data_IF_638963696769
#
_entry.id   IF_638963696769
#
_cell.length_a   1.000
_cell.length_b   1.000
_cell.length_c   1.000
_cell.angle_alpha   90.00
_cell.angle_beta   90.00
_cell.angle_gamma   90.00
#
_symmetry.space_group_name_H-M   'P 1'
#
loop_
_entity.id
_entity.type
_entity.pdbx_description
1 polymer ?
#
# COMPACT_ATOMS: atom_id res chain seq x y z
N UNK A 1 -17.02 -74.93 -26.77
CA UNK A 1 -16.75 -74.45 -25.04
C UNK A 1 -15.85 -72.61 -25.21
N UNK A 2 -16.94 -72.01 -25.29
CA UNK A 2 -17.28 -70.31 -24.39
C UNK A 2 -15.53 -69.90 -24.50
N UNK A 3 -15.12 -68.63 -25.35
CA UNK A 3 -16.27 -67.50 -25.88
C UNK A 3 -15.17 -66.09 -25.35
N UNK A 4 -15.25 -65.32 -26.44
CA UNK A 4 -14.69 -64.00 -26.01
C UNK A 4 -15.74 -62.96 -25.61
N UNK A 5 -15.38 -62.03 -24.60
CA UNK A 5 -16.22 -60.91 -24.22
C UNK A 5 -15.40 -60.17 -23.28
N UNK A 6 -15.10 -58.45 -24.33
CA UNK A 6 -14.88 -57.56 -23.49
C UNK A 6 -16.35 -56.60 -24.07
N UNK A 7 -16.46 -55.72 -23.48
CA UNK A 7 -15.98 -54.83 -22.48
C UNK A 7 -17.46 -53.97 -21.30
N UNK A 8 -16.67 -53.07 -20.59
CA UNK A 8 -17.80 -52.13 -19.84
C UNK A 8 -17.76 -51.91 -18.73
N UNK A 9 -17.25 -51.41 -17.79
CA UNK A 9 -17.51 -50.90 -16.52
C UNK A 9 -17.77 -49.34 -16.85
N UNK A 10 -18.98 -49.07 -16.51
CA UNK A 10 -19.54 -47.43 -16.04
C UNK A 10 -18.71 -46.70 -15.17
N UNK A 11 -18.51 -45.36 -15.26
CA UNK A 11 -18.90 -44.28 -14.35
C UNK A 11 -17.36 -44.46 -13.33
N UNK A 12 -16.29 -43.51 -13.18
CA UNK A 12 -16.78 -41.88 -12.94
C UNK A 12 -15.87 -40.98 -12.96
N UNK A 13 -15.83 -39.84 -13.58
CA UNK A 13 -15.16 -38.83 -14.10
C UNK A 13 -14.71 -38.07 -12.51
N UNK A 14 -13.18 -37.64 -13.28
CA UNK A 14 -12.68 -36.63 -12.13
C UNK A 14 -13.62 -35.45 -11.48
N UNK A 15 -14.26 -35.23 -10.83
CA UNK A 15 -14.73 -33.95 -10.15
C UNK A 15 -14.76 -34.12 -8.91
N UNK A 16 -13.48 -33.33 -8.65
CA UNK A 16 -13.79 -32.61 -7.42
C UNK A 16 -13.53 -31.15 -7.74
N UNK A 17 -14.06 -30.25 -8.16
CA UNK A 17 -14.36 -28.49 -8.20
C UNK A 17 -13.93 -28.15 -7.33
N UNK A 18 -12.72 -27.25 -7.59
CA UNK A 18 -12.48 -25.93 -6.20
C UNK A 18 -12.05 -25.02 -7.11
N UNK A 19 -12.83 -23.81 -7.54
CA UNK A 19 -12.35 -22.95 -8.31
C UNK A 19 -11.17 -22.66 -7.99
N UNK A 20 -10.20 -21.84 -8.88
CA UNK A 20 -9.22 -21.37 -9.28
C UNK A 20 -9.35 -19.76 -8.08
N UNK A 21 -8.82 -20.09 -6.80
CA UNK A 21 -8.16 -18.45 -6.83
C UNK A 21 -7.82 -17.75 -7.19
N UNK A 22 -8.56 -16.55 -7.72
CA UNK A 22 -8.40 -15.80 -8.83
C UNK A 22 -7.50 -14.98 -7.78
N UNK A 23 -6.00 -14.38 -8.13
CA UNK A 23 -5.45 -13.34 -6.82
C UNK A 23 -6.49 -12.27 -7.15
N UNK A 24 -7.21 -12.10 -6.02
CA UNK A 24 -7.84 -10.97 -5.61
C UNK A 24 -7.10 -9.51 -6.21
N UNK A 25 -6.88 -8.95 -7.49
CA UNK A 25 -6.43 -7.66 -7.23
C UNK A 25 -5.96 -7.05 -5.88
N UNK A 26 -5.16 -7.29 -5.41
CA UNK A 26 -4.66 -7.01 -4.12
C UNK A 26 -4.84 -5.31 -4.62
N UNK A 27 -5.60 -4.35 -3.78
CA UNK A 27 -5.67 -2.84 -3.93
C UNK A 27 -4.59 -2.64 -4.32
N UNK A 28 -3.80 -2.18 -5.33
CA UNK A 28 -2.28 -1.46 -5.43
C UNK A 28 -2.33 -0.17 -4.47
N UNK A 29 -2.26 -0.12 -3.75
CA UNK A 29 -2.51 1.27 -2.62
C UNK A 29 -1.40 1.40 -2.86
N UNK A 30 -1.10 2.91 -2.98
CA UNK A 30 -0.01 3.64 -3.28
C UNK A 30 0.55 3.31 -2.34
N UNK A 31 1.78 3.27 -2.10
CA UNK A 31 2.89 3.30 -0.85
C UNK A 31 3.49 4.90 -1.04
N UNK A 32 4.33 5.23 0.05
CA UNK A 32 4.64 6.29 0.22
C UNK A 32 6.29 5.83 0.36
N UNK A 33 6.29 4.74 0.98
CA UNK A 33 7.81 3.79 1.05
C UNK A 33 8.33 4.54 2.74
N UNK A 34 7.59 4.84 3.64
CA UNK A 34 7.83 5.45 4.61
C UNK A 34 7.08 4.47 6.11
N UNK A 35 7.88 4.87 7.38
CA UNK A 35 7.44 4.11 8.00
C UNK A 35 6.27 5.30 8.90
N UNK A 36 5.51 5.46 9.33
CA UNK A 36 5.11 6.36 10.41
C UNK A 36 4.00 6.02 11.24
N UNK A 37 4.47 7.00 12.40
CA UNK A 37 3.69 6.32 13.84
C UNK A 37 2.72 7.74 14.47
N UNK A 38 2.14 7.68 15.14
CA UNK A 38 1.09 8.63 15.87
C UNK A 38 2.10 9.52 16.65
N UNK A 39 2.27 10.80 16.09
CA UNK A 39 2.81 12.11 17.56
C UNK A 39 2.38 12.42 18.33
N UNK A 40 2.94 12.84 19.27
CA UNK A 40 2.62 13.50 20.59
C UNK A 40 1.75 14.50 20.55
N UNK A 41 2.03 15.13 19.43
CA UNK A 41 0.31 16.45 18.78
C UNK A 41 -0.08 15.27 17.79
N UNK A 42 -1.11 16.22 16.83
CA UNK A 42 -1.91 15.81 16.22
C UNK A 42 -0.44 16.10 14.45
N UNK A 43 -0.70 14.59 13.99
CA UNK A 43 0.37 14.37 12.74
C UNK A 43 0.80 13.04 12.76
N UNK A 44 1.35 12.44 11.94
CA UNK A 44 1.97 11.34 11.65
C UNK A 44 3.78 11.84 11.68
N UNK A 45 4.20 10.91 12.59
CA UNK A 45 6.05 11.40 12.76
C UNK A 45 6.49 10.22 11.59
N UNK A 46 7.43 10.43 11.30
CA UNK A 46 7.50 9.80 10.26
C UNK A 46 9.14 8.99 10.95
N UNK A 47 9.41 7.90 11.79
CA UNK A 47 10.07 6.98 11.86
C UNK A 47 11.25 6.35 10.94
N UNK A 48 10.82 6.26 10.23
CA UNK A 48 11.89 5.65 8.84
C UNK A 48 11.21 6.08 7.07
N UNK A 49 12.00 6.15 6.49
CA UNK A 49 12.02 6.28 4.94
C UNK A 49 12.56 5.28 4.34
N UNK A 50 11.68 4.44 3.44
CA UNK A 50 12.49 3.39 1.86
C UNK A 50 13.42 4.20 1.66
N UNK A 51 14.58 3.57 1.18
CA UNK A 51 15.30 3.70 -0.07
C UNK A 51 16.20 3.12 -1.07
N UNK A 52 15.82 2.92 -2.06
CA UNK A 52 15.00 3.96 -2.84
C UNK A 52 13.32 4.06 -2.74
N UNK A 53 12.92 5.23 -2.67
CA UNK A 53 11.55 5.15 -2.19
C UNK A 53 10.71 6.30 -2.66
N UNK A 54 8.83 6.66 -3.07
CA UNK A 54 8.92 7.82 -2.95
C UNK A 54 8.80 8.81 -1.84
N UNK A 55 8.89 8.62 -0.58
CA UNK A 55 8.83 9.42 0.15
C UNK A 55 10.51 9.70 0.13
N UNK A 56 11.25 9.16 -0.15
CA UNK A 56 12.69 9.74 -0.01
C UNK A 56 12.97 10.72 -1.05
N UNK A 57 11.96 10.54 -2.54
CA UNK A 57 12.69 11.34 -3.64
C UNK A 57 11.70 12.59 -3.38
N UNK A 58 10.35 12.49 -2.42
CA UNK A 58 9.73 13.33 -2.16
C UNK A 58 10.68 14.72 -1.11
N UNK A 59 11.77 14.14 -0.40
CA UNK A 59 12.69 15.04 0.41
C UNK A 59 12.05 14.41 1.97
N UNK A 60 11.38 13.54 2.34
CA UNK A 60 10.81 13.25 3.88
C UNK A 60 12.28 12.57 4.43
N UNK A 61 12.15 13.16 5.56
CA UNK A 61 13.21 12.62 6.54
C UNK A 61 12.66 11.78 7.60
N UNK A 62 13.48 10.93 8.78
CA UNK A 62 12.90 10.51 9.62
C UNK A 62 13.04 11.86 10.56
N UNK A 63 11.98 11.82 11.54
CA UNK A 63 11.83 12.85 12.62
C UNK A 63 11.22 13.91 12.17
N UNK A 64 10.20 14.14 11.03
CA UNK A 64 9.35 14.91 10.58
C UNK A 64 8.20 14.36 10.67
N UNK A 65 7.17 15.09 10.84
CA UNK A 65 5.29 15.46 11.54
C UNK A 65 4.90 15.78 10.38
N UNK A 66 4.29 15.02 9.66
CA UNK A 66 3.17 14.86 8.82
C UNK A 66 1.94 15.64 8.99
N UNK A 67 1.47 16.73 8.70
CA UNK A 67 0.06 17.52 9.18
C UNK A 67 -0.61 17.44 8.20
N UNK A 68 -0.45 17.61 6.96
CA UNK A 68 -1.45 17.65 6.11
C UNK A 68 -0.60 16.63 4.65
N UNK A 69 -1.59 15.74 4.14
CA UNK A 69 -0.90 15.18 2.82
C UNK A 69 -2.08 15.76 1.66
N UNK A 70 -1.13 16.76 0.80
CA UNK A 70 -2.22 17.53 -0.22
C UNK A 70 -3.66 18.36 0.37
N UNK A 71 -4.94 18.44 0.35
CA UNK A 71 -6.04 18.49 1.03
C UNK A 71 -6.79 18.43 1.93
N UNK A 72 -6.13 16.81 2.70
CA UNK A 72 -6.31 15.89 3.49
C UNK A 72 -5.45 16.05 5.21
N UNK A 73 -6.14 16.76 6.07
CA UNK A 73 -5.90 17.05 7.85
C UNK A 73 -4.80 15.64 7.47
N UNK A 74 -4.04 15.59 8.60
CA UNK A 74 -3.43 14.53 8.84
C UNK A 74 -2.85 14.57 10.35
N UNK A 75 -4.30 13.82 11.05
CA UNK A 75 -3.81 14.31 12.90
C UNK A 75 -2.94 12.67 12.79
N UNK A 76 -3.03 11.59 12.85
CA UNK A 76 -2.37 10.41 13.44
C UNK A 76 -1.99 9.98 12.02
N UNK A 77 -1.10 8.75 12.42
CA UNK A 77 -0.18 7.67 11.40
C UNK A 77 -1.48 6.80 10.49
N UNK A 78 -2.62 6.56 10.78
CA UNK A 78 -3.80 6.09 10.38
C UNK A 78 -4.66 7.10 9.12
N UNK A 79 -4.22 7.97 9.79
CA UNK A 79 -4.99 9.11 8.73
C UNK A 79 -4.14 9.19 7.50
N UNK A 80 -2.75 9.40 7.78
CA UNK A 80 -1.93 9.38 6.78
C UNK A 80 -2.24 7.96 5.74
N UNK A 81 -1.84 6.97 6.47
CA UNK A 81 -2.19 5.55 5.69
C UNK A 81 -3.59 5.83 4.77
N UNK A 82 -4.37 6.15 5.00
CA UNK A 82 -5.73 6.44 4.72
C UNK A 82 -5.64 7.40 3.54
N UNK A 83 -5.26 8.96 3.78
CA UNK A 83 -4.85 9.78 2.76
C UNK A 83 -4.02 9.17 1.34
N UNK A 84 -2.97 8.86 1.89
CA UNK A 84 -2.07 7.74 0.48
C UNK A 84 -3.03 6.47 0.19
N UNK A 85 -3.32 5.87 0.32
CA UNK A 85 -4.19 4.99 -0.21
C UNK A 85 -5.21 5.48 -0.75
N UNK A 86 -5.79 7.02 -0.70
CA UNK A 86 -6.95 7.57 -1.28
C UNK A 86 -6.56 8.20 -2.49
N UNK A 87 -4.73 8.87 -2.56
CA UNK A 87 -4.00 9.39 -3.30
C UNK A 87 -3.68 8.67 -4.67
N UNK A 88 -3.83 9.31 -5.90
CA UNK A 88 -3.46 8.40 -6.83
C UNK A 88 -2.15 8.35 -6.93
N UNK A 89 -1.77 6.70 -7.18
CA UNK A 89 -0.55 6.86 -7.89
C UNK A 89 -0.02 7.41 -8.71
N UNK A 90 1.51 7.72 -8.84
CA UNK A 90 1.71 8.56 -10.12
C UNK A 90 1.49 10.04 -10.20
N UNK A 91 1.07 10.83 -9.06
CA UNK A 91 0.35 12.04 -8.90
C UNK A 91 1.06 12.73 -8.21
N UNK A 92 1.74 14.39 -8.10
CA UNK A 92 2.39 14.54 -7.08
C UNK A 92 1.62 15.06 -6.35
N UNK A 93 1.57 15.07 -5.09
CA UNK A 93 0.73 15.68 -3.85
C UNK A 93 1.81 16.44 -2.65
N UNK A 94 1.32 17.57 -2.46
CA UNK A 94 1.91 18.48 -1.43
C UNK A 94 1.92 18.20 -0.31
N UNK A 95 2.85 18.05 0.89
CA UNK A 95 3.03 17.40 1.75
C UNK A 95 3.15 18.87 2.91
N UNK A 96 2.40 18.82 4.01
CA UNK A 96 2.84 19.75 4.79
C UNK A 96 3.28 19.27 5.87
N UNK A 97 5.10 19.06 6.23
CA UNK A 97 5.57 18.28 7.18
C UNK A 97 5.92 19.72 8.13
N UNK A 98 6.20 19.21 9.25
CA UNK A 98 6.89 19.90 10.17
C UNK A 98 8.68 19.25 11.12
N UNK A 99 9.10 19.99 10.99
CA UNK A 99 10.85 19.18 11.17
C UNK A 99 10.75 19.54 12.83
N UNK A 100 11.28 18.55 13.02
CA UNK A 100 11.80 18.54 14.46
C UNK A 100 12.31 20.15 15.33
N UNK A 101 13.07 20.51 14.33
CA UNK A 101 13.34 22.27 14.62
C UNK A 101 12.65 23.04 14.64
N UNK A 102 11.04 22.83 14.28
CA UNK A 102 10.19 23.72 14.17
C UNK A 102 9.60 24.35 13.44
N UNK A 103 10.29 24.26 12.35
CA UNK A 103 9.93 24.91 10.97
C UNK A 103 8.94 23.70 10.25
N UNK A 104 7.95 24.63 9.50
CA UNK A 104 6.99 23.74 8.31
C UNK A 104 7.63 23.93 7.04
N UNK A 105 7.60 22.78 6.68
CA UNK A 105 8.32 22.53 5.34
C UNK A 105 7.10 22.03 4.40
N UNK A 106 6.69 22.41 3.05
CA UNK A 106 5.79 21.95 1.78
C UNK A 106 6.98 21.27 1.07
N UNK A 107 6.23 19.81 0.83
CA UNK A 107 7.21 18.87 0.01
C UNK A 107 6.36 18.05 -0.79
N UNK A 108 6.84 17.82 -2.16
CA UNK A 108 6.31 17.65 -2.87
C UNK A 108 6.38 15.68 -2.98
N UNK A 109 5.44 14.93 -2.98
CA UNK A 109 5.83 13.59 -3.14
C UNK A 109 4.87 12.81 -4.13
N UNK A 110 5.40 12.12 -4.87
CA UNK A 110 4.70 11.22 -5.75
C UNK A 110 4.20 9.77 -5.12
N UNK A 111 3.32 9.49 -4.99
CA UNK A 111 2.98 8.40 -4.03
C UNK A 111 3.14 7.47 -5.16
N UNK A 112 3.65 6.22 -5.19
CA UNK A 112 4.01 5.40 -6.04
C UNK A 112 3.83 3.71 -5.92
N UNK A 113 4.36 2.50 -6.49
CA UNK A 113 4.07 1.61 -6.39
C UNK A 113 5.93 1.27 -6.24
N UNK A 114 5.98 0.52 -5.02
CA UNK A 114 7.63 0.38 -4.58
C UNK A 114 7.18 -1.20 -5.06
N UNK A 115 8.09 -1.32 -5.71
CA UNK A 115 8.40 -3.26 -6.65
C UNK A 115 9.39 -3.90 -5.70
#
# INVERSE_FOLDING_TARGET
>A
MDGPSAPAHPGTAPSSTAPTTAPSPVPVVATLGLEAVDAEKAGALVVGVHVPGPGYTAGLVRGDVLLAFGRTRIDTAGDLARAVARARAGREVELTVRHRSGGYQQLTAVPGVVT
#
